data_IF_933406070610
#
_entry.id   IF_933406070610
#
_cell.length_a   1.000
_cell.length_b   1.000
_cell.length_c   1.000
_cell.angle_alpha   90.00
_cell.angle_beta   90.00
_cell.angle_gamma   90.00
#
_symmetry.space_group_name_H-M   'P 1'
#
loop_
_entity.id
_entity.type
_entity.pdbx_description
1 polymer ?
#
# COMPACT_ATOMS: atom_id res chain seq x y z
N UNK A 1 13.43 -10.54 -5.21
CA UNK A 1 12.78 -9.74 -4.41
C UNK A 1 12.74 -8.83 -4.68
N UNK A 2 11.25 -7.93 -4.69
CA UNK A 2 11.41 -6.81 -5.19
C UNK A 2 10.08 -5.45 -3.86
N UNK A 3 10.95 -4.66 -3.90
CA UNK A 3 10.69 -3.54 -2.90
C UNK A 3 9.41 -2.85 -3.42
N UNK A 4 8.39 -2.01 -2.73
CA UNK A 4 7.45 -1.77 -3.23
C UNK A 4 7.22 -0.20 -2.09
N UNK A 5 6.66 0.65 -2.54
CA UNK A 5 6.34 1.96 -1.41
C UNK A 5 4.82 3.21 -1.94
N UNK A 6 4.51 2.92 -1.33
CA UNK A 6 3.10 3.65 -1.42
C UNK A 6 3.68 5.18 -1.09
N UNK A 7 3.45 6.54 -1.42
CA UNK A 7 3.39 7.77 -1.33
C UNK A 7 2.00 8.32 -0.98
N UNK A 8 2.05 9.23 -0.11
CA UNK A 8 0.59 9.82 0.48
C UNK A 8 0.54 11.57 -0.35
N UNK A 9 1.93 11.68 -0.47
CA UNK A 9 2.16 13.29 -1.07
C UNK A 9 1.60 12.99 -2.60
N UNK A 10 1.54 11.99 -3.45
CA UNK A 10 1.72 12.04 -4.73
C UNK A 10 0.56 10.90 -5.04
N UNK A 11 -0.02 10.26 -4.19
CA UNK A 11 -1.26 8.99 -4.28
C UNK A 11 -0.43 8.00 -5.17
N UNK A 12 0.69 7.97 -5.24
CA UNK A 12 1.18 6.52 -5.72
C UNK A 12 1.83 5.29 -5.43
N UNK A 13 1.77 4.23 -6.27
CA UNK A 13 3.22 3.09 -6.16
C UNK A 13 3.91 3.26 -6.50
N UNK A 14 4.99 3.08 -6.15
CA UNK A 14 6.35 2.65 -6.67
C UNK A 14 7.06 1.58 -6.27
N UNK A 15 8.32 1.26 -7.22
CA UNK A 15 8.63 0.33 -7.36
C UNK A 15 10.40 0.69 -6.81
N UNK A 16 10.73 -0.25 -5.45
CA UNK A 16 12.71 0.30 -5.56
C UNK A 16 13.44 -0.35 -6.39
N UNK A 17 14.43 0.66 -7.27
CA UNK A 17 15.00 -0.32 -8.48
C UNK A 17 16.27 0.36 -8.54
N UNK A 18 17.17 -0.33 -8.53
CA UNK A 18 17.79 -1.35 -7.59
C UNK A 18 17.04 -1.36 -6.04
N UNK A 19 17.05 -2.56 -5.88
CA UNK A 19 15.88 -2.71 -4.05
C UNK A 19 17.24 -1.86 -3.27
N UNK A 20 18.09 -1.87 -3.12
CA UNK A 20 19.41 -1.30 -1.97
C UNK A 20 19.52 -0.11 -1.89
N UNK A 21 19.71 0.44 -3.15
CA UNK A 21 19.51 2.17 -3.68
C UNK A 21 18.72 2.85 -3.45
N UNK A 22 17.94 2.28 -2.94
CA UNK A 22 16.52 3.59 -2.70
C UNK A 22 15.86 4.29 -3.90
N UNK A 23 16.40 4.10 -5.09
CA UNK A 23 15.80 4.71 -6.04
C UNK A 23 14.41 4.19 -6.29
N UNK A 24 13.58 5.19 -6.58
CA UNK A 24 11.91 5.22 -6.86
C UNK A 24 11.35 4.68 -8.72
N UNK A 25 10.98 4.00 -8.73
CA UNK A 25 10.20 4.02 -10.36
C UNK A 25 8.82 4.04 -9.76
N UNK A 26 8.43 4.66 -10.84
CA UNK A 26 6.29 4.98 -10.41
C UNK A 26 5.85 3.81 -11.26
N UNK A 27 4.93 2.80 -10.68
CA UNK A 27 4.77 1.62 -11.36
C UNK A 27 2.90 2.08 -11.74
N UNK A 28 2.14 3.15 -10.84
CA UNK A 28 0.96 3.89 -11.07
C UNK A 28 0.47 4.79 -9.94
N UNK A 29 -0.96 5.64 -10.22
CA UNK A 29 -1.67 6.15 -9.08
C UNK A 29 -2.73 4.90 -8.75
N UNK A 30 -2.70 5.05 -7.29
CA UNK A 30 -3.45 4.40 -6.33
C UNK A 30 -4.97 4.22 -6.92
N UNK A 31 -5.13 5.78 -7.24
CA UNK A 31 -6.88 6.21 -8.01
C UNK A 31 -7.26 6.76 -6.75
N UNK A 32 -7.02 6.75 -5.53
CA UNK A 32 -7.77 7.27 -4.28
C UNK A 32 -6.43 8.41 -3.39
N UNK A 33 -7.41 9.78 -3.06
CA UNK A 33 -6.60 10.45 -2.51
C UNK A 33 -6.35 10.82 -1.12
N UNK A 34 -5.07 9.89 -0.66
CA UNK A 34 -5.02 9.19 0.64
C UNK A 34 -4.06 10.30 1.42
N UNK A 35 -4.94 10.61 2.51
CA UNK A 35 -4.17 11.21 3.48
C UNK A 35 -3.22 10.69 4.80
N UNK A 36 -2.91 9.60 4.80
CA UNK A 36 -1.85 8.64 5.04
C UNK A 36 -2.16 7.01 5.18
N UNK A 37 -1.21 6.73 5.08
CA UNK A 37 -0.91 4.93 4.73
C UNK A 37 -0.34 4.72 6.42
N UNK A 38 -0.98 3.57 7.24
CA UNK A 38 -0.89 3.13 7.93
C UNK A 38 -0.55 1.67 8.37
N UNK A 39 0.41 1.55 7.29
CA UNK A 39 0.95 0.08 7.03
C UNK A 39 0.70 -0.78 5.56
N UNK A 40 1.53 -0.62 5.17
CA UNK A 40 1.71 -1.65 3.76
C UNK A 40 2.39 -2.87 3.76
N UNK A 41 1.79 -4.34 3.50
CA UNK A 41 2.54 -5.68 3.38
C UNK A 41 2.21 -6.02 2.49
N UNK A 42 3.13 -7.21 1.55
CA UNK A 42 2.48 -8.28 0.79
C UNK A 42 2.90 -9.73 1.33
N UNK A 43 1.77 -10.35 0.92
CA UNK A 43 1.41 -11.88 1.69
C UNK A 43 2.84 -12.75 1.30
N UNK A 44 3.69 -13.00 1.51
CA UNK A 44 4.65 -13.77 1.59
C UNK A 44 4.25 -15.22 0.42
N UNK A 45 3.14 -16.03 0.73
CA UNK A 45 2.55 -16.73 0.13
C UNK A 45 1.63 -16.67 -1.33
N UNK A 46 0.30 -15.44 -1.21
CA UNK A 46 0.01 -15.27 -1.87
C UNK A 46 0.27 -14.22 -3.10
N UNK A 47 1.21 -13.24 -2.84
CA UNK A 47 1.42 -12.09 -3.41
C UNK A 47 0.52 -10.54 -3.22
N UNK A 48 -0.56 -11.01 -2.49
CA UNK A 48 -1.93 -9.86 -2.62
C UNK A 48 -0.56 -8.93 -1.71
N UNK A 49 -0.90 -7.93 -1.96
CA UNK A 49 -0.16 -6.79 -1.19
C UNK A 49 -1.68 -5.86 -0.97
N UNK A 50 -2.01 -5.43 0.75
CA UNK A 50 -2.56 -5.56 1.66
C UNK A 50 -1.82 -3.84 2.13
N UNK A 51 -2.98 -2.46 2.44
CA UNK A 51 -2.59 -1.71 3.11
C UNK A 51 -3.69 -1.24 3.78
N UNK A 52 -3.46 -0.11 5.07
CA UNK A 52 -4.20 0.38 6.07
C UNK A 52 -3.98 2.20 4.93
N UNK A 53 -5.13 2.37 3.97
CA UNK A 53 -5.31 3.57 3.82
C UNK A 53 -6.35 4.91 4.08
N UNK A 54 -5.75 5.96 4.91
CA UNK A 54 -6.59 7.02 5.61
C UNK A 54 -7.29 7.90 3.83
N UNK A 55 -8.55 7.85 3.97
CA UNK A 55 -9.14 8.79 2.86
C UNK A 55 -9.95 9.72 3.84
N UNK A 56 -9.60 10.91 3.72
CA UNK A 56 -10.47 11.88 4.63
C UNK A 56 -10.12 11.88 5.91
N UNK A 57 -11.07 11.27 6.71
CA UNK A 57 -11.00 10.78 8.33
C UNK A 57 -11.22 9.22 8.30
N UNK A 58 -11.66 8.57 6.97
CA UNK A 58 -11.97 7.02 7.50
C UNK A 58 -10.50 6.28 7.19
N UNK A 59 -10.14 5.73 8.22
CA UNK A 59 -9.12 4.51 7.67
C UNK A 59 -10.14 2.88 6.83
N UNK A 60 -9.57 2.43 6.11
CA UNK A 60 -9.72 1.22 6.01
C UNK A 60 -8.74 0.58 5.06
N UNK A 61 -8.95 -1.06 5.21
CA UNK A 61 -8.25 -2.06 4.88
C UNK A 61 -8.55 -1.77 3.04
N UNK A 62 -6.96 -1.67 2.10
CA UNK A 62 -7.10 -2.26 0.66
C UNK A 62 -6.34 -2.83 0.32
N UNK A 63 -6.76 -3.30 -1.20
CA UNK A 63 -5.91 -4.10 -1.53
C UNK A 63 -5.13 -3.34 -2.57
N UNK A 64 -3.59 -3.64 -2.82
CA UNK A 64 -2.77 -2.33 -3.94
C UNK A 64 -2.52 -3.71 -5.31
N UNK A 65 -2.82 -2.76 -6.90
CA UNK A 65 -2.60 -3.94 -7.54
C UNK A 65 -0.71 -3.37 -8.13
N UNK A 66 -0.04 -4.65 -7.76
CA UNK A 66 1.34 -3.91 -7.94
C UNK A 66 2.03 -3.84 -9.09
N UNK A 67 1.20 -3.98 -10.06
CA UNK A 67 1.21 -4.23 -11.57
C UNK A 67 1.09 -2.60 -11.96
N UNK A 68 -0.56 -1.98 -11.63
CA UNK A 68 -0.68 -0.56 -12.09
C UNK A 68 -1.16 0.39 -11.11
N UNK A 69 -0.61 -0.21 -10.05
CA UNK A 69 -0.73 1.21 -8.80
C UNK A 69 -1.98 0.98 -8.00
N UNK A 70 -3.20 0.74 -8.82
CA UNK A 70 -4.53 0.66 -8.06
C UNK A 70 -4.86 0.30 -7.27
N UNK A 71 -5.79 1.14 -5.94
CA UNK A 71 -6.16 0.83 -4.86
C UNK A 71 -7.31 0.03 -5.01
N UNK A 72 -7.95 -1.17 -4.15
CA UNK A 72 -9.39 -1.34 -4.34
C UNK A 72 -9.76 -1.64 -2.68
N UNK A 73 -10.53 -0.39 -2.40
CA UNK A 73 -11.29 -0.86 -1.08
C UNK A 73 -11.69 -1.69 -0.80
N UNK A 74 -11.24 -1.99 0.80
CA UNK A 74 -12.17 -3.44 1.53
C UNK A 74 -12.80 -2.43 2.64
N UNK A 75 -12.80 -3.32 3.79
CA UNK A 75 -13.89 -2.86 4.89
C UNK A 75 -12.96 -1.67 5.52
N UNK A 76 -14.07 -0.56 6.02
CA UNK A 76 -13.25 0.70 6.69
C UNK A 76 -13.38 -0.02 8.37
N UNK A 77 -12.50 0.52 8.84
CA UNK A 77 -12.14 0.04 10.32
C UNK A 77 -12.71 0.97 11.14
N UNK A 78 -12.83 0.50 12.67
CA UNK A 78 -13.99 1.02 13.55
C UNK A 78 -12.86 2.41 14.47
N UNK A 79 -11.16 2.58 14.19
CA UNK A 79 -10.68 3.27 14.54
C UNK A 79 -9.53 3.80 13.67
N UNK A 80 -8.62 4.98 14.02
CA UNK A 80 -7.19 4.80 12.69
C UNK A 80 -5.79 3.51 13.60
N UNK A 81 -5.62 3.16 12.68
CA UNK A 81 -4.49 1.70 13.05
C UNK A 81 -3.24 2.68 12.86
N UNK A 82 -2.32 2.30 14.41
CA UNK A 82 -0.55 3.16 13.76
C UNK A 82 0.05 2.02 12.69
N UNK A 83 0.06 0.65 12.70
CA UNK A 83 0.11 -0.13 11.56
C UNK A 83 -0.69 -1.14 11.71
N UNK A 84 -0.03 -2.21 10.67
CA UNK A 84 -0.44 -3.30 9.95
C UNK A 84 1.32 -4.00 9.58
N UNK A 85 1.07 -5.91 9.73
CA UNK A 85 1.69 -6.59 9.25
C UNK A 85 0.90 -7.55 8.97
N UNK A 86 0.91 -8.18 7.41
CA UNK A 86 0.24 -9.61 7.31
C UNK A 86 1.28 -10.85 8.20
N UNK A 87 0.94 -11.99 8.43
CA UNK A 87 1.83 -12.51 9.03
C UNK A 87 1.92 -13.70 7.68
N UNK A 88 2.66 -14.83 8.48
CA UNK A 88 3.20 -16.01 7.99
C UNK A 88 2.18 -16.77 7.14
N UNK A 89 2.13 -17.21 5.69
CA UNK A 89 1.29 -17.91 4.89
C UNK A 89 0.30 -17.06 4.03
N UNK A 90 0.11 -16.02 4.20
CA UNK A 90 -1.24 -14.49 3.51
C UNK A 90 -1.04 -14.79 2.32
#
# INVERSE_FOLDING_TARGET
>A
TVLYDLDANTDMLYRQDPPNAGTLVSVGALGVNITGANGFDIGGTSGTAYAVLTVGTTASVYTINLTTGAATKGADLPRPLQAMAVGLGF
#
